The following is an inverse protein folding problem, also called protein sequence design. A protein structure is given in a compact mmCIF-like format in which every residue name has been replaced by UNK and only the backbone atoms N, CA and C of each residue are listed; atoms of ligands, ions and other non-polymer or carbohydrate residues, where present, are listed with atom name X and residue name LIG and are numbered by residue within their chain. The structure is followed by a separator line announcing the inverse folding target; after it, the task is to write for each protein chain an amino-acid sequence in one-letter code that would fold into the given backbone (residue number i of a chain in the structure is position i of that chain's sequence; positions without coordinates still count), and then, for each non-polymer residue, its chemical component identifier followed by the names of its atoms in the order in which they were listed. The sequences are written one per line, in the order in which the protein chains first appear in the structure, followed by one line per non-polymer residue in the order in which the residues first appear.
data_IF_790700804398
#
_entry.id   IF_790700804398
#
_cell.length_a   1.000
_cell.length_b   1.000
_cell.length_c   1.000
_cell.angle_alpha   90.00
_cell.angle_beta   90.00
_cell.angle_gamma   90.00
#
_symmetry.space_group_name_H-M   'P 1'
#
loop_
_entity.id
_entity.type
_entity.pdbx_description
1 polymer ?
#
# COMPACT_ATOMS: atom_id res chain seq x y z
N UNK A 1 3.83 9.26 0.82
CA UNK A 1 2.89 9.31 2.43
C UNK A 1 4.01 7.95 3.70
N UNK A 2 4.58 8.72 4.55
CA UNK A 2 4.83 7.78 5.53
C UNK A 2 3.89 7.63 6.82
N UNK A 3 3.60 6.11 6.95
CA UNK A 3 2.87 5.56 7.62
C UNK A 3 3.90 5.80 9.00
N UNK A 4 2.97 7.17 9.63
CA UNK A 4 3.69 7.20 10.97
C UNK A 4 2.70 6.12 11.91
N UNK A 5 3.67 4.72 12.53
CA UNK A 5 3.31 3.45 13.06
C UNK A 5 3.91 4.85 14.56
N UNK A 6 2.84 5.51 14.92
CA UNK A 6 2.80 5.55 16.44
C UNK A 6 3.16 4.66 17.43
N UNK A 7 4.36 3.82 17.29
CA UNK A 7 4.87 2.87 18.47
C UNK A 7 4.12 4.34 19.69
N UNK A 8 2.98 3.27 20.23
CA UNK A 8 2.86 4.10 21.82
C UNK A 8 4.07 3.80 22.63
N UNK A 9 4.53 4.66 23.10
CA UNK A 9 5.63 4.83 24.60
C UNK A 9 5.58 3.61 25.15
N UNK A 10 6.29 2.75 24.90
CA UNK A 10 6.34 1.77 26.15
C UNK A 10 5.96 1.45 26.85
N UNK A 11 4.71 -0.10 26.33
CA UNK A 11 3.90 -0.48 27.32
C UNK A 11 4.80 -1.34 28.06
N UNK A 12 4.87 -0.26 29.32
CA UNK A 12 5.46 -0.71 30.47
C UNK A 12 4.85 -2.64 30.77
N UNK A 13 5.78 -3.83 30.30
CA UNK A 13 4.52 -4.69 29.91
C UNK A 13 5.36 -5.24 31.94
N UNK A 14 4.51 -5.99 32.57
CA UNK A 14 5.31 -6.59 33.73
C UNK A 14 6.43 -7.20 34.18
N UNK A 15 7.03 -6.50 34.40
CA UNK A 15 8.67 -7.09 34.48
C UNK A 15 8.32 -8.53 35.33
N UNK A 16 6.97 -8.33 36.14
CA UNK A 16 7.12 -9.88 37.43
C UNK A 16 5.91 -11.20 36.44
N UNK A 17 6.25 -11.97 36.17
CA UNK A 17 5.02 -12.66 35.56
C UNK A 17 4.23 -13.25 36.47
N UNK A 18 2.82 -12.65 35.97
CA UNK A 18 1.35 -12.75 36.63
C UNK A 18 1.53 -14.16 37.13
N UNK A 19 0.97 -14.22 38.69
CA UNK A 19 0.57 -15.43 38.87
C UNK A 19 -0.91 -15.65 38.49
N UNK A 20 -0.68 -16.09 37.57
CA UNK A 20 -2.13 -17.04 37.00
C UNK A 20 -2.90 -18.02 37.76
N UNK A 21 -3.25 -18.03 38.74
CA UNK A 21 -3.48 -19.04 39.07
C UNK A 21 -4.62 -20.03 38.37
N UNK A 22 -4.93 -21.12 37.74
CA UNK A 22 -5.65 -21.85 37.70
C UNK A 22 -6.94 -21.46 37.74
N UNK A 23 -7.73 -20.91 36.53
CA UNK A 23 -9.31 -20.41 36.65
C UNK A 23 -10.06 -21.41 37.19
N UNK A 24 -11.20 -21.14 37.75
CA UNK A 24 -12.32 -21.78 38.09
C UNK A 24 -12.80 -22.49 36.61
N UNK A 25 -13.06 -23.75 36.67
CA UNK A 25 -13.25 -24.68 35.90
C UNK A 25 -14.46 -24.10 34.60
N UNK A 26 -14.00 -23.78 33.39
CA UNK A 26 -14.79 -23.27 32.33
C UNK A 26 -16.07 -24.02 32.10
N UNK A 27 -16.98 -23.53 32.55
CA UNK A 27 -18.43 -24.47 31.96
C UNK A 27 -18.42 -24.22 30.37
N UNK A 28 -18.59 -25.01 29.41
CA UNK A 28 -18.11 -24.99 28.21
C UNK A 28 -20.07 -24.59 27.59
N UNK A 29 -20.86 -24.73 28.52
CA UNK A 29 -22.45 -24.62 28.35
C UNK A 29 -22.97 -24.01 28.77
N UNK A 30 -22.33 -22.66 29.27
CA UNK A 30 -22.11 -21.63 30.27
C UNK A 30 -22.59 -20.44 29.14
N UNK A 31 -23.54 -19.65 29.11
CA UNK A 31 -24.07 -18.24 28.20
C UNK A 31 -22.68 -17.26 28.76
N UNK A 32 -22.04 -17.48 29.50
CA UNK A 32 -21.03 -16.63 29.26
C UNK A 32 -20.10 -17.21 28.70
N UNK A 33 -19.34 -18.01 28.43
CA UNK A 33 -18.54 -18.54 27.30
C UNK A 33 -18.62 -18.65 26.19
N UNK A 34 -20.37 -19.01 25.99
CA UNK A 34 -20.63 -18.82 24.11
C UNK A 34 -20.58 -17.19 23.89
N UNK A 35 -21.38 -16.53 24.51
CA UNK A 35 -21.30 -14.90 24.56
C UNK A 35 -19.52 -14.33 24.14
N UNK A 36 -18.68 -14.91 24.79
CA UNK A 36 -17.25 -14.44 24.63
C UNK A 36 -16.94 -15.56 23.54
N UNK A 37 -17.07 -16.35 23.31
CA UNK A 37 -17.02 -16.61 22.10
C UNK A 37 -17.18 -16.24 20.72
N UNK A 38 -18.58 -15.91 20.71
CA UNK A 38 -19.13 -15.23 19.60
C UNK A 38 -18.79 -13.30 19.61
N UNK A 39 -18.45 -12.94 20.80
CA UNK A 39 -17.80 -11.68 20.56
C UNK A 39 -16.09 -11.61 20.16
N UNK A 40 -15.52 -12.89 20.22
CA UNK A 40 -14.17 -13.00 19.85
C UNK A 40 -14.07 -13.14 18.28
N UNK A 41 -15.13 -13.93 18.10
CA UNK A 41 -15.56 -14.88 16.73
C UNK A 41 -15.39 -13.47 15.40
N UNK A 42 -14.20 -13.07 14.59
CA UNK A 42 -14.39 -12.08 13.40
C UNK A 42 -15.13 -13.10 12.59
N UNK A 43 -16.37 -12.57 11.82
CA UNK A 43 -16.65 -12.60 10.63
C UNK A 43 -15.53 -12.79 9.40
N UNK A 44 -15.49 -14.23 9.11
CA UNK A 44 -14.52 -14.62 7.84
C UNK A 44 -15.01 -13.70 6.52
N UNK A 45 -16.56 -13.90 6.37
CA UNK A 45 -16.96 -12.98 5.09
C UNK A 45 -16.71 -11.59 4.81
N UNK A 46 -16.48 -11.00 6.09
CA UNK A 46 -16.52 -9.25 5.99
C UNK A 46 -15.35 -8.96 6.06
N UNK A 47 -13.87 -9.95 6.44
CA UNK A 47 -12.79 -9.95 6.25
C UNK A 47 -12.43 -9.89 4.74
N UNK A 48 -13.10 -10.92 4.14
CA UNK A 48 -12.77 -11.24 2.89
C UNK A 48 -13.25 -10.56 1.55
N UNK A 49 -14.81 -10.05 1.93
CA UNK A 49 -14.54 -8.80 1.27
C UNK A 49 -13.99 -7.35 1.51
N UNK A 50 -13.40 -6.99 2.70
CA UNK A 50 -12.75 -6.26 2.52
C UNK A 50 -11.01 -6.13 2.09
N UNK A 51 -10.79 -7.84 2.23
CA UNK A 51 -9.83 -7.94 1.54
C UNK A 51 -9.56 -7.84 0.04
N UNK A 52 -11.05 -8.05 -0.63
CA UNK A 52 -11.26 -8.58 -2.12
C UNK A 52 -11.23 -6.58 -2.33
N UNK A 53 -11.98 -6.11 -1.52
CA UNK A 53 -12.37 -4.25 -2.03
C UNK A 53 -10.82 -3.54 -1.81
N UNK A 54 -10.25 -4.03 -1.25
CA UNK A 54 -8.56 -3.28 -0.99
C UNK A 54 -7.73 -3.75 -2.32
N UNK A 55 -8.11 -5.27 -2.75
CA UNK A 55 -6.81 -5.19 -3.47
C UNK A 55 -7.98 -4.63 -5.37
N UNK A 56 -9.01 -4.88 -5.19
CA UNK A 56 -9.80 -4.35 -6.53
C UNK A 56 -9.38 -2.88 -6.84
N UNK A 57 -9.20 -1.66 -5.49
CA UNK A 57 -8.82 -0.80 -5.48
C UNK A 57 -7.64 -0.58 -5.38
N UNK A 58 -6.55 -0.77 -5.38
CA UNK A 58 -5.13 -1.18 -5.45
C UNK A 58 -5.15 -0.88 -6.84
N UNK A 59 -5.50 -2.47 -7.61
CA UNK A 59 -5.69 -2.49 -8.99
C UNK A 59 -6.16 -1.12 -9.75
N UNK A 60 -6.84 -0.93 -9.57
CA UNK A 60 -7.54 0.23 -10.57
C UNK A 60 -6.44 1.42 -10.91
N UNK A 61 -5.84 1.49 -9.23
CA UNK A 61 -4.96 2.51 -8.69
C UNK A 61 -3.68 2.73 -9.72
N UNK A 62 -3.65 1.11 -9.89
CA UNK A 62 -2.02 0.67 -10.73
C UNK A 62 -2.29 0.92 -12.08
N UNK A 63 -3.30 0.28 -12.65
CA UNK A 63 -3.81 0.68 -14.36
C UNK A 63 -4.28 1.99 -14.59
N UNK A 64 -4.43 3.08 -13.60
CA UNK A 64 -4.74 4.24 -14.09
C UNK A 64 -3.50 4.90 -13.97
N UNK A 65 -2.57 4.35 -13.05
CA UNK A 65 -0.82 5.04 -13.28
C UNK A 65 -0.11 4.73 -14.85
N UNK A 66 -0.80 3.34 -14.92
CA UNK A 66 -0.06 2.66 -15.96
C UNK A 66 -1.01 3.25 -17.37
N UNK A 67 -1.83 4.15 -17.36
CA UNK A 67 -2.55 4.39 -18.08
C UNK A 67 -2.11 5.75 -18.31
N UNK A 68 -1.80 6.66 -17.36
CA UNK A 68 -0.68 8.49 -17.03
C UNK A 68 0.39 7.67 -17.64
N UNK A 69 1.23 7.58 -17.21
CA UNK A 69 2.55 7.03 -17.94
C UNK A 69 2.48 6.92 -19.79
N UNK A 70 1.52 5.67 -19.83
CA UNK A 70 1.52 5.54 -21.71
C UNK A 70 1.12 6.66 -22.09
N UNK A 71 0.36 7.66 -21.29
CA UNK A 71 -0.31 9.06 -22.17
C UNK A 71 0.91 10.07 -22.09
N UNK A 72 1.48 9.97 -21.08
CA UNK A 72 2.93 10.71 -21.00
C UNK A 72 3.85 10.66 -21.82
N UNK A 73 4.31 9.05 -21.92
CA UNK A 73 4.86 8.75 -22.78
C UNK A 73 4.81 8.98 -24.74
N UNK A 74 3.44 8.81 -24.77
CA UNK A 74 2.84 9.67 -26.36
C UNK A 74 2.93 10.78 -26.28
N UNK A 75 3.00 11.48 -25.34
CA UNK A 75 3.38 13.36 -25.29
C UNK A 75 4.52 14.14 -25.46
N UNK A 76 5.16 13.13 -24.96
CA UNK A 76 6.82 13.11 -25.08
C UNK A 76 7.42 12.63 -26.94
N UNK A 77 6.71 11.69 -27.09
CA UNK A 77 7.09 11.08 -28.78
C UNK A 77 6.57 12.17 -29.89
N UNK A 78 5.22 12.73 -29.90
CA UNK A 78 4.68 13.81 -30.35
C UNK A 78 5.39 15.12 -30.28
N UNK A 79 5.80 15.45 -29.01
CA UNK A 79 6.74 16.44 -28.69
C UNK A 79 8.00 16.44 -29.59
N UNK A 80 8.52 15.36 -29.80
CA UNK A 80 9.70 14.88 -30.31
C UNK A 80 9.81 14.79 -31.95
N UNK A 81 8.77 14.81 -32.45
CA UNK A 81 8.52 13.97 -33.60
C UNK A 81 7.82 15.38 -34.50
N UNK A 82 7.39 16.40 -33.19
CA UNK A 82 7.66 17.81 -34.02
C UNK A 82 8.70 18.66 -34.34
N UNK A 83 9.32 18.84 -33.30
CA UNK A 83 10.66 19.00 -32.92
C UNK A 83 11.66 18.73 -33.66
N UNK A 84 11.62 17.72 -34.47
CA UNK A 84 12.22 16.60 -35.89
C UNK A 84 11.99 17.21 -36.89
N UNK A 85 10.94 17.22 -37.32
CA UNK A 85 9.88 18.17 -38.27
C UNK A 85 10.51 19.45 -38.63
N UNK A 86 10.53 20.34 -36.88
CA UNK A 86 11.03 21.95 -37.42
C UNK A 86 12.32 22.10 -37.16
N UNK A 87 13.62 21.13 -36.88
CA UNK A 87 14.80 21.13 -36.33
C UNK A 87 15.80 20.02 -37.40
N UNK A 88 14.96 19.15 -37.83
CA UNK A 88 15.50 18.39 -38.12
C UNK A 88 16.32 17.24 -37.29
N UNK A 89 17.52 15.71 -37.78
CA UNK A 89 17.79 15.09 -36.32
C UNK A 89 18.68 15.29 -35.83
N UNK A 90 19.61 16.31 -35.87
CA UNK A 90 20.62 17.08 -35.21
C UNK A 90 20.07 17.66 -33.58
N UNK A 91 19.24 17.43 -33.88
CA UNK A 91 19.04 18.17 -31.97
C UNK A 91 18.73 17.03 -30.91
N UNK A 92 18.46 16.05 -31.51
CA UNK A 92 18.08 14.45 -30.15
C UNK A 92 19.51 13.78 -29.50
N UNK A 93 20.74 13.86 -30.12
CA UNK A 93 21.69 13.65 -29.56
C UNK A 93 22.27 14.51 -28.35
N UNK A 94 22.23 15.86 -28.94
CA UNK A 94 22.31 17.00 -27.95
C UNK A 94 21.59 16.75 -26.79
N UNK A 95 20.64 16.77 -26.72
CA UNK A 95 19.61 16.69 -25.64
C UNK A 95 19.56 15.60 -24.53
N UNK A 96 19.56 14.40 -25.65
CA UNK A 96 19.96 12.99 -24.44
C UNK A 96 21.51 13.39 -23.93
N UNK A 97 22.38 14.01 -24.32
CA UNK A 97 23.48 14.04 -23.57
C UNK A 97 23.16 15.39 -22.78
N UNK A 98 22.26 16.52 -22.56
CA UNK A 98 22.38 17.36 -21.86
C UNK A 98 21.35 16.72 -20.59
N UNK A 99 20.46 15.90 -20.72
CA UNK A 99 19.55 14.87 -19.97
C UNK A 99 20.25 14.33 -19.37
N UNK A 100 21.45 13.80 -19.85
CA UNK A 100 22.57 12.84 -18.34
C UNK A 100 23.52 13.52 -18.10
N UNK A 101 23.68 14.71 -18.45
CA UNK A 101 24.17 15.56 -17.33
C UNK A 101 23.72 16.23 -16.28
N UNK A 102 22.37 16.41 -16.84
CA UNK A 102 21.44 16.83 -15.24
C UNK A 102 21.02 16.17 -14.56
N UNK A 103 20.91 14.41 -14.71
CA UNK A 103 20.80 13.55 -13.89
C UNK A 103 22.03 13.04 -12.90
N UNK A 104 23.05 13.61 -13.43
CA UNK A 104 24.38 13.18 -12.20
C UNK A 104 24.37 14.35 -11.51
N UNK A 105 24.10 15.35 -11.64
CA UNK A 105 24.37 16.52 -10.01
C UNK A 105 23.05 16.63 -9.25
#
# INVERSE_FOLDING_TARGET
MKIICVLPDEFQQPRKKPRILPGKEIDEKSKKFRRQIQSAAVNAEDIMATARDACQKALARLEAKDAAAKAAAKREEERVAELKRIRGEKWLPSIAREMRVNFQG
#
